data_IF_698095623315
#
_entry.id   IF_698095623315
#
_cell.length_a   1.000
_cell.length_b   1.000
_cell.length_c   1.000
_cell.angle_alpha   90.00
_cell.angle_beta   90.00
_cell.angle_gamma   90.00
#
_symmetry.space_group_name_H-M   'P 1'
#
loop_
_entity.id
_entity.type
_entity.pdbx_description
1 polymer ?
#
# COMPACT_ATOMS: atom_id res chain seq x y z
N UNK A 1 -31.68 -7.50 5.09
CA UNK A 1 -31.22 -6.66 5.91
C UNK A 1 -29.52 -7.33 5.57
N UNK A 2 -29.14 -6.88 5.46
CA UNK A 2 -27.66 -7.16 4.77
C UNK A 2 -26.75 -6.83 5.94
N UNK A 3 -26.08 -7.59 6.52
CA UNK A 3 -25.40 -6.82 7.67
C UNK A 3 -24.09 -6.32 6.92
N UNK A 4 -23.82 -4.97 6.57
CA UNK A 4 -22.83 -4.85 6.24
C UNK A 4 -21.66 -5.12 7.18
N UNK A 5 -20.52 -5.62 6.60
CA UNK A 5 -19.54 -6.28 7.38
C UNK A 5 -18.62 -5.22 7.78
N UNK A 6 -18.49 -3.98 7.38
CA UNK A 6 -17.91 -3.11 7.73
C UNK A 6 -18.58 -1.54 8.20
N UNK A 7 -17.66 -1.79 9.89
CA UNK A 7 -17.48 -0.73 10.73
C UNK A 7 -17.31 0.31 10.12
N UNK A 8 -17.94 1.63 10.69
CA UNK A 8 -17.66 3.22 10.19
C UNK A 8 -16.10 3.36 11.25
N UNK A 9 -16.01 2.79 12.19
CA UNK A 9 -14.98 2.73 12.97
C UNK A 9 -13.15 2.49 12.37
N UNK A 10 -13.35 1.34 11.32
CA UNK A 10 -12.04 0.86 10.73
C UNK A 10 -12.15 1.80 8.66
N UNK A 11 -13.40 2.78 8.78
CA UNK A 11 -13.34 3.40 7.87
C UNK A 11 -12.59 5.05 7.80
N UNK A 12 -11.52 4.98 6.96
CA UNK A 12 -10.96 6.75 6.66
C UNK A 12 -11.57 7.15 5.48
N UNK A 13 -11.89 7.95 5.38
CA UNK A 13 -11.72 8.75 4.27
C UNK A 13 -10.81 10.02 3.61
N UNK A 14 -9.99 9.38 2.39
CA UNK A 14 -9.02 10.08 2.18
C UNK A 14 -9.23 11.03 0.93
N UNK A 15 -8.12 11.87 0.15
CA UNK A 15 -8.26 12.69 -0.96
C UNK A 15 -8.05 11.68 -2.04
N UNK A 16 -8.20 10.80 -2.43
CA UNK A 16 -8.13 9.68 -3.12
C UNK A 16 -7.47 8.85 -2.40
N UNK A 17 -6.99 7.46 -3.46
CA UNK A 17 -6.70 6.65 -3.53
C UNK A 17 -5.19 6.53 -3.15
N UNK A 18 -4.60 7.53 -3.57
CA UNK A 18 -3.00 7.89 -4.06
C UNK A 18 -2.18 8.21 -2.10
N UNK A 19 -3.39 9.07 -1.69
CA UNK A 19 -3.10 9.67 -0.37
C UNK A 19 -3.43 8.64 0.75
N UNK A 20 -4.42 7.81 0.35
CA UNK A 20 -4.68 6.76 1.38
C UNK A 20 -3.56 5.67 1.34
N UNK A 21 -2.60 5.18 0.50
CA UNK A 21 -1.76 4.54 0.42
C UNK A 21 -0.27 5.58 0.61
N UNK A 22 -0.27 5.99 0.47
CA UNK A 22 1.23 7.45 1.56
C UNK A 22 0.47 7.32 2.47
N UNK A 23 -0.57 7.71 3.50
CA UNK A 23 -1.22 7.75 4.63
C UNK A 23 -1.02 5.87 5.13
N UNK A 24 -1.20 4.94 4.36
CA UNK A 24 -0.92 3.66 4.83
C UNK A 24 0.62 3.37 5.01
N UNK A 25 1.28 3.48 4.57
CA UNK A 25 2.63 3.17 3.79
C UNK A 25 3.47 3.72 5.42
N UNK A 26 3.01 4.96 5.63
CA UNK A 26 4.09 5.81 6.43
C UNK A 26 4.01 5.53 7.30
N UNK A 27 2.10 5.36 8.26
CA UNK A 27 1.76 4.61 9.18
C UNK A 27 2.21 3.63 9.86
N UNK A 28 2.59 2.51 8.66
CA UNK A 28 3.33 1.00 9.19
C UNK A 28 4.62 1.70 9.07
N UNK A 29 5.19 1.98 8.64
CA UNK A 29 6.61 2.25 8.38
C UNK A 29 7.19 2.79 9.98
N UNK A 30 8.37 1.15 10.12
CA UNK A 30 9.54 1.27 11.34
C UNK A 30 10.38 0.60 11.03
N UNK A 31 11.60 1.06 11.69
CA UNK A 31 12.81 1.06 11.79
C UNK A 31 12.90 -0.66 11.32
N UNK A 32 13.40 -1.02 10.45
CA UNK A 32 14.22 -2.19 9.85
C UNK A 32 12.90 -3.34 8.67
N UNK A 33 11.42 -2.30 8.43
CA UNK A 33 10.60 -3.43 8.31
C UNK A 33 10.41 -3.15 6.51
N UNK A 34 9.98 -3.96 6.02
CA UNK A 34 9.54 -4.00 4.66
C UNK A 34 8.75 -4.03 4.44
N UNK A 35 8.65 -4.12 2.79
CA UNK A 35 7.22 -4.11 1.74
C UNK A 35 7.62 -4.15 0.80
N UNK A 36 6.31 -5.58 0.09
CA UNK A 36 6.23 -5.93 -0.60
C UNK A 36 5.95 -5.46 -2.15
N UNK A 37 6.41 -4.92 -3.09
CA UNK A 37 5.92 -4.69 -4.27
C UNK A 37 6.12 -5.22 -5.91
N UNK A 38 4.91 -4.81 -6.73
CA UNK A 38 4.91 -5.51 -7.70
C UNK A 38 5.94 -4.86 -9.06
N UNK A 39 5.97 -5.82 -9.57
CA UNK A 39 7.65 -5.59 -10.81
C UNK A 39 6.44 -6.01 -12.31
N UNK A 40 6.45 -5.55 -13.21
CA UNK A 40 6.45 -4.02 -13.08
C UNK A 40 4.95 -3.81 -11.94
N UNK A 41 5.60 -2.28 -11.30
CA UNK A 41 4.74 -1.34 -10.61
C UNK A 41 4.00 0.08 -10.51
N UNK A 42 3.09 0.49 -9.85
CA UNK A 42 2.60 1.60 -9.78
C UNK A 42 3.92 2.55 -9.28
N UNK A 43 4.62 3.56 -10.14
CA UNK A 43 6.18 3.93 -9.11
C UNK A 43 6.06 4.71 -8.02
N UNK A 44 4.44 5.55 -7.47
CA UNK A 44 4.60 6.25 -6.35
C UNK A 44 4.52 5.12 -4.83
N UNK A 45 4.55 3.92 -5.31
CA UNK A 45 4.80 3.14 -3.73
C UNK A 45 6.03 2.97 -3.26
N UNK A 46 7.03 3.00 -4.62
CA UNK A 46 8.70 2.79 -4.80
C UNK A 46 9.20 4.45 -3.86
N UNK A 47 8.61 5.23 -4.08
CA UNK A 47 9.04 6.58 -4.27
C UNK A 47 8.68 7.17 -3.01
N UNK A 48 7.47 6.22 -2.33
CA UNK A 48 6.61 6.35 -0.58
C UNK A 48 7.69 5.38 0.34
N UNK A 49 8.24 4.11 0.02
CA UNK A 49 8.61 3.46 0.34
C UNK A 49 10.02 3.61 0.84
N UNK A 50 10.82 4.30 -0.51
CA UNK A 50 12.26 4.77 -0.38
C UNK A 50 12.31 6.47 0.79
N UNK A 51 10.99 7.11 0.83
CA UNK A 51 10.63 8.30 1.60
C UNK A 51 11.11 7.69 2.90
N UNK A 52 9.93 7.04 3.27
CA UNK A 52 9.79 5.91 4.42
C UNK A 52 11.43 5.02 4.99
N UNK A 53 12.49 4.68 4.32
CA UNK A 53 13.62 3.58 4.22
C UNK A 53 12.96 2.75 4.83
N UNK A 54 12.22 1.89 4.02
CA UNK A 54 11.72 0.75 4.43
C UNK A 54 12.68 -0.03 3.03
N UNK A 55 12.28 -1.55 3.59
CA UNK A 55 13.37 -2.53 2.29
C UNK A 55 12.11 -3.18 1.30
N UNK A 56 12.95 -2.55 0.52
CA UNK A 56 11.35 -3.26 -0.64
C UNK A 56 12.37 -4.49 -1.30
N UNK A 57 10.94 -4.86 -1.21
CA UNK A 57 10.79 -6.40 -1.78
C UNK A 57 10.41 -6.54 -2.82
N UNK A 58 10.49 -7.12 -4.57
CA UNK A 58 9.92 -7.00 -5.47
C UNK A 58 9.17 -8.60 -5.94
N UNK A 59 8.11 -8.52 -6.31
CA UNK A 59 7.75 -9.92 -6.59
C UNK A 59 7.44 -9.62 -8.43
N UNK A 60 7.37 -10.60 -9.37
CA UNK A 60 7.52 -10.43 -10.33
C UNK A 60 5.95 -10.80 -11.05
N UNK A 61 5.34 -9.92 -11.78
CA UNK A 61 4.07 -10.06 -12.36
C UNK A 61 4.05 -11.49 -13.38
N UNK A 62 2.92 -12.27 -13.53
CA UNK A 62 3.16 -13.22 -14.71
C UNK A 62 2.19 -12.27 -15.72
N UNK A 63 2.98 -12.34 -16.80
CA UNK A 63 1.94 -11.26 -17.79
C UNK A 63 0.83 -12.29 -18.84
N UNK A 64 0.47 -13.52 -18.41
CA UNK A 64 -0.54 -14.59 -18.74
C UNK A 64 -1.47 -14.60 -18.10
N UNK A 65 -1.51 -14.15 -16.57
CA UNK A 65 -2.86 -13.89 -15.70
C UNK A 65 -3.03 -12.45 -15.11
N UNK A 66 -3.96 -11.81 -15.98
CA UNK A 66 -4.55 -11.08 -16.21
C UNK A 66 -6.04 -11.21 -15.28
#
# INVERSE_FOLDING_TARGET
MISNAYSYDLTVLHAGAKQAIDVLITALAVPGANILLPRPGYPAYEAIATFNRLEMRHYDLLPEQD
#
